data_IF_300668179699
#
_entry.id   IF_300668179699
#
_cell.length_a   1.000
_cell.length_b   1.000
_cell.length_c   1.000
_cell.angle_alpha   90.00
_cell.angle_beta   90.00
_cell.angle_gamma   90.00
#
_symmetry.space_group_name_H-M   'P 1'
#
loop_
_entity.id
_entity.type
_entity.pdbx_description
1 polymer ?
#
# COMPACT_ATOMS: atom_id res chain seq x y z
N UNK A 1 3.47 -12.54 -8.43
CA UNK A 1 1.94 -13.00 -9.14
C UNK A 1 1.13 -13.84 -8.61
N UNK A 2 0.06 -13.41 -8.56
CA UNK A 2 -1.41 -14.73 -8.52
C UNK A 2 -2.35 -14.03 -7.44
N UNK A 3 -1.92 -12.99 -6.59
CA UNK A 3 -2.56 -12.28 -5.37
C UNK A 3 -4.38 -11.72 -5.87
N UNK A 4 -4.70 -11.38 -7.21
CA UNK A 4 -5.88 -11.12 -7.98
C UNK A 4 -6.53 -12.70 -8.32
N UNK A 5 -6.02 -13.74 -8.58
CA UNK A 5 -6.48 -14.71 -8.66
C UNK A 5 -6.77 -15.49 -6.94
N UNK A 6 -6.33 -15.50 -6.44
CA UNK A 6 -5.93 -16.20 -4.68
C UNK A 6 -7.00 -15.57 -4.26
N UNK A 7 -7.26 -14.27 -4.33
CA UNK A 7 -7.73 -13.15 -3.20
C UNK A 7 -7.06 -13.61 -1.80
N UNK A 8 -5.85 -13.41 -1.82
CA UNK A 8 -4.71 -13.89 -0.45
C UNK A 8 -3.52 -12.90 -1.41
N UNK A 9 -2.97 -12.82 -0.54
CA UNK A 9 -1.19 -12.20 0.00
C UNK A 9 -1.06 -11.75 1.12
N UNK A 10 0.36 -11.14 0.89
CA UNK A 10 0.79 -10.32 2.09
C UNK A 10 0.59 -8.97 1.43
N UNK A 11 1.00 -8.11 2.35
CA UNK A 11 1.35 -6.36 2.11
C UNK A 11 2.28 -5.70 0.68
N UNK A 12 2.72 -6.64 0.31
CA UNK A 12 3.52 -6.35 -0.98
C UNK A 12 3.18 -7.29 -1.84
N UNK A 13 2.14 -8.15 -1.85
CA UNK A 13 0.96 -8.64 -3.00
C UNK A 13 0.25 -7.67 -3.39
N UNK A 14 -0.91 -7.05 -1.99
CA UNK A 14 -1.47 -6.58 -2.32
C UNK A 14 -1.16 -5.08 -2.58
N UNK A 15 0.08 -4.24 -2.33
CA UNK A 15 0.36 -3.31 -2.84
C UNK A 15 0.96 -3.34 -4.41
N UNK A 16 1.81 -4.64 -4.62
CA UNK A 16 1.57 -4.56 -6.32
C UNK A 16 0.60 -4.43 -7.22
N UNK A 17 -0.63 -5.25 -6.30
CA UNK A 17 -2.30 -5.82 -7.70
C UNK A 17 -2.12 -4.05 -7.45
N UNK A 18 -2.66 -3.48 -6.53
CA UNK A 18 -2.97 -1.59 -6.44
C UNK A 18 -1.84 -1.06 -7.50
N UNK A 19 -0.80 -1.02 -7.47
CA UNK A 19 -0.02 -0.31 -8.26
C UNK A 19 -0.04 -1.03 -9.69
N UNK A 20 -0.37 -1.94 -10.31
CA UNK A 20 -0.47 -2.46 -11.50
C UNK A 20 -1.95 -2.21 -11.89
N UNK A 21 -3.08 -2.00 -10.75
CA UNK A 21 -4.22 -1.47 -11.33
C UNK A 21 -4.17 -0.19 -11.51
N UNK A 22 -3.55 0.94 -10.46
CA UNK A 22 -3.28 2.29 -10.70
C UNK A 22 -3.13 2.59 -12.52
N UNK A 23 -1.76 1.65 -12.63
CA UNK A 23 -0.85 2.00 -13.31
C UNK A 23 -2.28 1.82 -15.54
N UNK A 24 -2.50 0.64 -14.78
CA UNK A 24 -2.95 0.37 -16.00
C UNK A 24 -4.75 1.24 -16.00
N UNK A 25 -5.00 1.47 -15.35
CA UNK A 25 -6.13 3.07 -15.56
C UNK A 25 -5.64 3.94 -15.72
N UNK A 26 -3.88 4.25 -15.97
CA UNK A 26 -3.32 5.62 -16.40
C UNK A 26 -3.04 6.44 -15.34
N UNK A 27 -3.08 5.94 -13.76
CA UNK A 27 -3.10 6.79 -12.83
C UNK A 27 -1.78 6.49 -12.18
N UNK A 28 -0.10 7.67 -12.10
CA UNK A 28 0.79 6.92 -11.17
C UNK A 28 0.54 6.90 -10.37
N UNK A 29 1.50 5.47 -10.04
CA UNK A 29 1.07 4.74 -8.41
C UNK A 29 2.41 4.46 -8.44
N UNK A 30 2.76 4.42 -7.05
CA UNK A 30 4.14 3.87 -6.26
C UNK A 30 3.95 3.54 -5.31
N UNK A 31 5.28 2.33 -4.91
CA UNK A 31 5.58 1.60 -3.44
C UNK A 31 5.15 2.71 -2.06
N UNK A 32 5.32 2.55 -0.79
CA UNK A 32 5.74 2.88 0.45
C UNK A 32 6.00 1.91 1.10
N UNK A 33 7.50 2.01 1.76
CA UNK A 33 7.79 0.93 2.86
C UNK A 33 7.76 2.19 4.22
N UNK A 34 7.85 1.06 5.14
CA UNK A 34 7.87 1.78 6.21
C UNK A 34 7.29 0.45 7.51
N UNK A 35 8.12 1.31 8.72
CA UNK A 35 7.99 0.30 10.29
C UNK A 35 6.38 0.68 10.65
N UNK A 36 5.45 -0.22 10.70
CA UNK A 36 3.68 0.67 10.99
C UNK A 36 3.34 -0.15 12.18
N UNK A 37 2.59 0.31 13.06
CA UNK A 37 2.25 -0.32 14.41
C UNK A 37 0.87 -0.83 14.21
N UNK A 38 0.43 -2.03 14.27
CA UNK A 38 -0.78 -2.83 14.10
C UNK A 38 -1.42 -2.60 15.13
N UNK A 39 -2.57 -3.44 15.50
CA UNK A 39 -2.57 -3.62 17.04
C UNK A 39 -2.73 -4.51 17.71
N UNK A 40 -1.89 -5.23 16.48
CA UNK A 40 -1.37 -7.22 16.75
C UNK A 40 0.26 -6.74 17.17
N UNK A 41 0.75 -5.31 17.56
CA UNK A 41 2.41 -5.12 17.47
C UNK A 41 3.05 -4.22 16.12
N UNK A 42 4.25 -4.50 15.92
CA UNK A 42 5.30 -3.20 14.58
C UNK A 42 5.88 -4.36 14.12
N UNK A 43 5.19 -3.89 12.71
CA UNK A 43 5.86 -4.56 11.57
C UNK A 43 6.54 -3.93 10.65
N UNK A 44 7.34 -4.52 9.55
CA UNK A 44 7.70 -3.89 8.57
C UNK A 44 6.46 -3.87 7.39
N UNK A 45 5.88 -3.09 6.89
CA UNK A 45 4.58 -2.72 5.84
C UNK A 45 5.37 -2.28 4.94
N UNK A 46 4.38 -2.52 3.90
CA UNK A 46 4.69 -2.31 2.41
C UNK A 46 2.81 -1.83 1.45
N UNK A 47 2.51 -0.42 1.23
CA UNK A 47 1.95 -0.11 0.79
C UNK A 47 1.94 0.44 -1.18
N UNK A 48 0.77 1.10 -1.34
CA UNK A 48 0.69 1.56 -2.21
C UNK A 48 0.60 3.32 -2.28
N UNK A 49 0.86 4.46 -3.01
CA UNK A 49 0.56 4.93 -3.31
C UNK A 49 -0.20 5.67 -4.55
N UNK A 50 -1.39 6.54 -4.30
CA UNK A 50 -1.68 6.59 -6.66
C UNK A 50 -1.80 8.18 -6.06
N UNK A 51 -1.45 8.53 -7.08
CA UNK A 51 -1.45 10.35 -7.28
C UNK A 51 -2.64 10.61 -8.06
N UNK A 52 -3.68 11.49 -7.93
CA UNK A 52 -4.59 12.09 -8.06
C UNK A 52 -5.01 13.52 -8.00
N UNK A 53 -4.76 14.50 -9.33
CA UNK A 53 -5.43 15.31 -8.78
C UNK A 53 -4.31 16.45 -8.30
N UNK A 54 -3.29 15.96 -8.40
CA UNK A 54 -1.99 16.99 -7.81
C UNK A 54 -1.63 16.12 -6.62
N UNK A 55 -2.33 15.29 -5.82
CA UNK A 55 -1.94 14.70 -4.76
C UNK A 55 -1.69 13.51 -4.65
N UNK A 56 -0.59 12.69 -3.74
CA UNK A 56 -0.59 11.18 -3.53
C UNK A 56 -1.67 10.78 -2.15
N UNK A 57 -2.05 9.83 -2.71
CA UNK A 57 -3.32 9.18 -1.71
C UNK A 57 -2.70 7.91 -1.27
N UNK A 58 -2.27 7.43 -0.05
CA UNK A 58 -2.14 6.20 0.50
C UNK A 58 -3.61 5.07 0.42
N UNK A 59 -2.90 4.25 -0.63
CA UNK A 59 -3.88 3.25 -0.93
C UNK A 59 -3.53 1.89 -0.69
N UNK A 60 -3.50 1.40 0.70
CA UNK A 60 -3.39 0.25 1.92
C UNK A 60 -5.00 -0.72 1.84
N UNK A 61 -4.35 -1.66 0.80
CA UNK A 61 -5.61 -2.70 0.30
C UNK A 61 -5.43 -3.69 1.47
N UNK A 62 -4.15 -3.86 2.45
CA UNK A 62 -4.38 -4.92 3.39
C UNK A 62 -5.62 -5.15 4.06
N UNK A 63 -6.43 -4.28 4.26
CA UNK A 63 -7.59 -4.58 5.42
C UNK A 63 -8.54 -3.80 5.07
N UNK A 64 -9.85 -4.49 4.57
CA UNK A 64 -11.25 -3.54 4.35
C UNK A 64 -11.60 -2.36 5.29
N UNK A 65 -10.75 -2.05 6.52
CA UNK A 65 -11.41 -1.13 7.22
C UNK A 65 -10.40 0.01 6.38
N UNK A 66 -9.79 0.01 5.17
CA UNK A 66 -9.26 1.14 4.70
C UNK A 66 -9.98 1.45 3.47
N UNK A 67 -9.76 2.63 3.44
CA UNK A 67 -10.52 3.60 2.02
C UNK A 67 -8.89 4.51 1.19
N UNK A 68 -9.23 4.76 0.11
CA UNK A 68 -8.17 5.86 -0.53
C UNK A 68 -8.19 6.75 -0.25
N UNK A 69 -6.65 6.95 0.45
CA UNK A 69 -6.73 8.65 1.43
C UNK A 69 -6.35 8.20 2.63
N UNK A 70 -7.44 6.92 3.11
CA UNK A 70 -7.67 6.84 4.79
C UNK A 70 -7.41 5.27 5.60
N UNK A 71 -6.26 5.47 6.23
CA UNK A 71 -6.16 4.11 7.12
C UNK A 71 -6.11 3.88 8.63
N UNK A 72 -6.78 2.90 8.87
CA UNK A 72 -7.74 2.26 9.99
C UNK A 72 -6.75 1.54 10.54
N UNK A 73 -6.34 0.59 9.69
CA UNK A 73 -5.88 -0.86 10.56
C UNK A 73 -3.99 -1.21 11.30
N UNK A 74 -3.64 0.25 10.91
CA UNK A 74 -2.25 1.07 11.78
C UNK A 74 -2.17 2.28 12.51
N UNK A 75 -1.42 2.59 13.11
CA UNK A 75 -1.61 3.88 13.48
C UNK A 75 -0.55 4.73 12.41
N UNK A 76 -1.03 5.51 11.75
CA UNK A 76 -0.14 6.59 11.19
C UNK A 76 0.39 7.42 11.31
N UNK A 77 0.17 7.89 12.90
CA UNK A 77 1.30 9.21 13.49
C UNK A 77 2.32 8.73 14.17
N UNK A 78 2.47 6.86 13.95
CA UNK A 78 3.47 5.87 14.51
C UNK A 78 4.30 5.55 13.93
N UNK A 79 3.92 5.38 12.22
CA UNK A 79 4.76 4.82 11.39
C UNK A 79 5.77 5.10 10.80
N UNK A 80 6.85 5.21 10.78
CA UNK A 80 8.00 5.45 10.33
C UNK A 80 8.43 5.20 8.97
N UNK A 81 8.27 6.21 8.00
CA UNK A 81 8.47 5.81 6.74
C UNK A 81 10.12 5.39 6.11
N UNK A 82 10.34 4.44 5.71
CA UNK A 82 11.39 3.97 5.34
C UNK A 82 12.31 4.11 3.73
N UNK A 83 11.03 3.87 3.02
CA UNK A 83 11.28 4.26 1.70
C UNK A 83 10.06 4.55 0.58
N UNK A 84 10.46 5.10 -0.58
CA UNK A 84 9.44 4.97 -1.89
C UNK A 84 9.83 4.49 -3.21
N UNK A 85 9.50 3.69 -3.66
CA UNK A 85 9.62 2.82 -4.85
C UNK A 85 9.19 3.54 -6.04
N UNK A 86 9.16 3.25 -6.92
CA UNK A 86 8.72 2.97 -8.27
C UNK A 86 8.52 1.28 -8.75
N UNK A 87 9.52 0.93 -8.56
CA UNK A 87 9.42 -1.05 -8.34
C UNK A 87 9.89 -1.47 -6.89
N UNK A 88 9.53 -2.41 -6.87
CA UNK A 88 9.86 -3.48 -5.67
C UNK A 88 10.97 -4.05 -6.66
N UNK A 89 11.93 -4.57 -6.09
CA UNK A 89 12.80 -5.70 -6.50
C UNK A 89 13.16 -7.22 -6.69
N UNK A 90 11.62 -7.10 -5.98
CA UNK A 90 11.27 -8.99 -6.14
C UNK A 90 10.00 -9.12 -6.78
#
# INVERSE_FOLDING_TARGET
VGTLQRRTGNCCDHAHLVVALARAAGLPARYMHGICTFSSGTYGHVWAQIHIGGTWYNADATSIRNGLGVINNWNTATGTILGTYASLPF
#
